data_IF_683105081345
#
_entry.id   IF_683105081345
#
_cell.length_a   1.000
_cell.length_b   1.000
_cell.length_c   1.000
_cell.angle_alpha   90.00
_cell.angle_beta   90.00
_cell.angle_gamma   90.00
#
_symmetry.space_group_name_H-M   'P 1'
#
loop_
_entity.id
_entity.type
_entity.pdbx_description
1 polymer ?
#
# COMPACT_ATOMS: atom_id res chain seq x y z
N UNK A 1 -1.60 3.48 25.59
CA UNK A 1 -2.62 4.18 25.11
C UNK A 1 -2.50 3.75 23.07
N UNK A 2 -3.40 3.20 22.60
CA UNK A 2 -3.57 2.70 21.18
C UNK A 2 -3.25 4.11 20.77
N UNK A 3 -2.19 4.90 19.56
CA UNK A 3 -1.51 5.35 19.03
C UNK A 3 -3.14 5.86 17.94
N UNK A 4 -3.25 6.81 18.16
CA UNK A 4 -4.16 7.48 17.13
C UNK A 4 -3.66 7.40 15.55
N UNK A 5 -4.95 6.62 15.05
CA UNK A 5 -4.57 6.26 13.52
C UNK A 5 -4.26 7.92 13.01
N UNK A 6 -2.82 8.06 11.73
CA UNK A 6 -3.21 8.79 10.82
C UNK A 6 -4.07 9.02 9.67
N UNK A 7 -5.11 9.34 9.74
CA UNK A 7 -6.17 10.24 9.28
C UNK A 7 -5.58 10.86 7.74
N UNK A 8 -6.13 11.34 7.27
CA UNK A 8 -6.61 12.34 6.03
C UNK A 8 -5.39 13.70 6.23
N UNK A 9 -6.39 14.07 7.47
CA UNK A 9 -6.41 15.21 8.12
C UNK A 9 -4.59 15.15 9.15
N UNK A 10 -4.25 14.27 9.71
CA UNK A 10 -2.93 14.45 10.43
C UNK A 10 -2.15 14.30 9.32
N UNK A 11 -2.27 13.40 8.20
CA UNK A 11 -1.16 13.20 7.69
C UNK A 11 -0.75 14.45 6.87
N UNK A 12 -1.86 15.59 6.43
CA UNK A 12 -1.72 16.31 5.82
C UNK A 12 -1.46 17.56 6.33
N UNK A 13 -1.79 18.01 8.26
CA UNK A 13 -1.25 18.62 9.21
C UNK A 13 0.36 18.41 9.42
N UNK A 14 0.68 16.73 9.51
CA UNK A 14 2.41 16.56 9.79
C UNK A 14 3.45 16.72 8.74
N UNK A 15 2.96 16.56 7.81
CA UNK A 15 4.19 16.30 6.70
C UNK A 15 3.99 18.13 6.17
N UNK A 16 2.93 18.60 6.36
CA UNK A 16 3.19 20.23 6.10
C UNK A 16 4.26 20.83 6.62
N UNK A 17 5.01 20.22 7.27
CA UNK A 17 5.79 21.26 8.56
C UNK A 17 7.16 21.54 8.44
N UNK A 18 8.13 21.61 7.30
CA UNK A 18 9.00 22.71 6.94
C UNK A 18 8.90 23.14 5.63
N UNK A 19 8.39 23.05 4.86
CA UNK A 19 8.67 23.51 3.35
C UNK A 19 7.13 23.92 2.38
N UNK A 20 5.86 23.57 3.21
CA UNK A 20 4.45 23.80 2.48
C UNK A 20 3.77 25.12 3.38
N UNK A 21 3.84 25.97 2.95
CA UNK A 21 3.16 27.14 3.68
C UNK A 21 1.73 27.07 3.24
N UNK A 22 1.33 26.10 2.45
CA UNK A 22 -0.01 26.38 1.55
C UNK A 22 -0.73 24.91 2.45
N UNK A 23 -1.87 24.93 3.33
CA UNK A 23 -2.53 23.71 3.87
C UNK A 23 -3.36 23.12 2.62
N UNK A 24 -3.64 24.20 1.55
CA UNK A 24 -4.55 23.93 0.71
C UNK A 24 -3.62 22.67 -0.30
N UNK A 25 -2.03 23.33 -0.91
CA UNK A 25 -1.33 22.44 -1.58
C UNK A 25 -1.75 20.50 -1.54
N UNK A 26 -1.21 20.68 0.07
CA UNK A 26 -0.61 19.00 0.86
C UNK A 26 -2.25 18.63 0.65
N UNK A 27 -3.66 19.04 0.58
CA UNK A 27 -4.34 18.12 0.53
C UNK A 27 -4.45 17.78 -1.31
N UNK A 28 -4.52 18.55 -2.21
CA UNK A 28 -4.33 18.74 -3.39
C UNK A 28 -3.12 17.36 -3.82
N UNK A 29 -2.28 17.59 -3.19
CA UNK A 29 -1.04 16.82 -3.08
C UNK A 29 -0.93 15.30 -2.44
N UNK A 30 -1.86 14.89 -1.53
CA UNK A 30 -2.34 13.48 -0.73
C UNK A 30 -3.44 12.98 -1.95
N UNK A 31 -4.26 13.86 -2.35
CA UNK A 31 -5.13 13.16 -3.58
C UNK A 31 -4.49 12.89 -4.53
N UNK A 32 -3.42 13.34 -5.06
CA UNK A 32 -2.66 13.02 -6.40
C UNK A 32 -2.31 11.63 -6.44
N UNK A 33 -1.25 11.62 -4.85
CA UNK A 33 -0.68 10.96 -4.84
C UNK A 33 -1.70 9.12 -4.84
N UNK A 34 -2.81 9.50 -4.19
CA UNK A 34 -3.65 8.28 -4.02
C UNK A 34 -4.32 8.37 -5.51
N UNK A 35 -4.71 9.23 -6.13
CA UNK A 35 -5.37 8.99 -7.40
C UNK A 35 -3.69 8.54 -8.19
N UNK A 36 -3.06 8.74 -8.49
CA UNK A 36 -2.09 8.41 -9.07
C UNK A 36 -1.47 6.46 -8.95
N UNK A 37 -1.37 6.24 -7.74
CA UNK A 37 -1.79 4.81 -7.06
C UNK A 37 -2.97 4.05 -7.45
N UNK A 38 -4.33 4.63 -7.44
CA UNK A 38 -5.23 4.00 -7.81
C UNK A 38 -5.53 4.14 -9.54
N UNK A 39 -4.77 4.99 -9.93
CA UNK A 39 -4.61 5.04 -11.36
C UNK A 39 -3.79 3.68 -11.87
N UNK A 40 -2.73 3.70 -11.20
CA UNK A 40 -1.74 2.40 -11.96
C UNK A 40 -2.49 1.09 -11.25
N UNK A 41 -3.00 1.11 -10.23
CA UNK A 41 -3.64 -0.44 -9.76
C UNK A 41 -4.91 -0.67 -10.68
N UNK A 42 -5.46 0.38 -11.08
CA UNK A 42 -6.59 -0.12 -12.12
C UNK A 42 -6.03 -0.76 -13.80
N UNK A 43 -4.77 0.30 -13.89
CA UNK A 43 -4.34 -0.31 -15.31
C UNK A 43 -3.85 -1.90 -14.94
N UNK A 44 -3.65 -2.18 -13.57
CA UNK A 44 -3.06 -3.64 -13.55
C UNK A 44 -1.16 -3.28 -13.53
N UNK A 45 -1.01 -2.27 -13.13
CA UNK A 45 0.46 -2.08 -12.57
C UNK A 45 0.64 -1.87 -11.63
N UNK A 46 1.52 -2.73 -10.95
CA UNK A 46 1.85 -2.70 -9.37
C UNK A 46 2.91 -0.95 -9.26
N UNK A 47 2.43 -0.70 -7.61
CA UNK A 47 3.07 0.41 -6.99
C UNK A 47 3.95 -0.08 -6.51
N UNK A 48 5.36 0.58 -6.39
CA UNK A 48 6.59 0.55 -5.69
C UNK A 48 6.86 1.73 -4.73
N UNK A 49 6.66 1.12 -3.19
CA UNK A 49 6.35 1.90 -2.12
C UNK A 49 8.31 1.59 -1.64
N UNK A 50 9.08 2.45 -2.00
CA UNK A 50 10.36 2.50 -1.17
C UNK A 50 11.00 1.26 -1.41
N UNK A 51 11.56 0.99 -0.54
CA UNK A 51 12.41 -0.92 0.13
C UNK A 51 11.21 -1.26 1.11
N UNK A 52 10.20 -0.79 1.18
CA UNK A 52 9.24 -0.89 1.96
C UNK A 52 8.31 -2.43 2.04
N UNK A 53 7.75 -2.01 0.47
CA UNK A 53 7.15 -2.92 -0.11
C UNK A 53 6.55 -2.45 -1.96
N UNK A 54 5.89 -3.35 -1.77
CA UNK A 54 4.84 -3.13 -3.64
C UNK A 54 3.24 -3.01 -3.06
N UNK A 55 2.82 -2.67 -3.67
CA UNK A 55 1.23 -2.69 -4.09
C UNK A 55 0.94 -3.61 -5.11
N UNK A 56 0.48 -5.05 -4.96
CA UNK A 56 0.97 -5.75 -5.83
C UNK A 56 -1.13 -6.39 -6.56
N UNK A 57 -1.60 -6.17 -7.75
CA UNK A 57 -2.54 -6.23 -7.73
C UNK A 57 -3.33 -7.90 -7.95
N UNK A 58 -3.47 -8.98 -7.81
CA UNK A 58 -4.03 -10.24 -7.55
C UNK A 58 -5.62 -10.73 -7.91
N UNK A 59 -5.54 -11.36 -8.53
CA UNK A 59 -6.58 -11.93 -9.06
C UNK A 59 -6.99 -13.29 -8.25
N UNK A 60 -7.89 -13.59 -7.32
CA UNK A 60 -8.56 -14.58 -6.64
C UNK A 60 -9.64 -15.62 -7.30
N UNK A 61 -9.35 -16.48 -7.61
CA UNK A 61 -10.14 -17.90 -7.78
C UNK A 61 -11.29 -17.56 -7.03
N UNK A 62 -13.01 -18.23 -7.57
CA UNK A 62 -13.77 -18.69 -6.54
C UNK A 62 -13.00 -19.56 -5.47
N UNK A 63 -13.55 -19.99 -4.68
CA UNK A 63 -13.26 -21.06 -3.63
C UNK A 63 -14.43 -21.27 -2.83
N UNK A 64 -14.71 -22.48 -2.32
CA UNK A 64 -15.62 -22.78 -0.69
C UNK A 64 -15.24 -21.64 0.36
N UNK A 65 -16.45 -21.53 1.10
CA UNK A 65 -16.16 -20.82 2.20
C UNK A 65 -17.30 -20.90 2.60
N UNK A 66 -17.64 -20.26 3.86
CA UNK A 66 -18.53 -20.28 5.02
C UNK A 66 -18.67 -19.28 5.81
N UNK A 67 -20.44 -19.03 6.41
CA UNK A 67 -20.53 -18.09 7.21
C UNK A 67 -19.78 -18.12 8.37
N UNK A 68 -18.99 -17.53 8.89
CA UNK A 68 -18.49 -18.02 10.20
C UNK A 68 -19.05 -18.56 11.69
N UNK A 69 -20.35 -17.73 11.36
CA UNK A 69 -21.09 -17.25 12.77
C UNK A 69 -22.15 -18.88 12.42
N UNK A 70 -23.05 -19.00 11.46
CA UNK A 70 -24.03 -20.31 11.25
C UNK A 70 -23.35 -21.73 10.45
N UNK A 71 -22.17 -21.35 10.18
CA UNK A 71 -21.14 -22.77 9.49
C UNK A 71 -21.60 -22.79 7.73
N UNK A 72 -22.63 -22.29 7.60
CA UNK A 72 -23.38 -22.39 6.22
C UNK A 72 -22.43 -21.99 5.27
N UNK A 73 -22.34 -22.92 4.48
CA UNK A 73 -21.27 -22.99 2.98
C UNK A 73 -21.77 -21.60 1.97
N UNK A 74 -20.76 -20.55 1.98
CA UNK A 74 -20.92 -19.34 1.11
C UNK A 74 -19.97 -19.54 0.08
N UNK A 75 -20.25 -19.77 -1.10
CA UNK A 75 -18.98 -19.35 -1.56
C UNK A 75 -17.93 -18.05 -2.08
N UNK A 76 -16.66 -18.07 -1.78
CA UNK A 76 -16.34 -16.69 -1.67
C UNK A 76 -15.73 -16.58 -3.59
N UNK A 77 -16.63 -15.81 -3.85
CA UNK A 77 -16.50 -15.00 -5.17
C UNK A 77 -14.99 -14.84 -5.48
N UNK A 78 -15.10 -15.20 -6.81
CA UNK A 78 -13.52 -14.99 -7.85
C UNK A 78 -13.98 -13.05 -7.73
N UNK A 79 -12.79 -12.61 -7.23
CA UNK A 79 -12.23 -10.88 -7.35
C UNK A 79 -10.66 -10.42 -7.36
N UNK A 80 -11.01 -9.25 -7.72
CA UNK A 80 -9.32 -8.63 -7.64
C UNK A 80 -9.08 -8.15 -6.58
N UNK A 81 -8.35 -8.44 -6.05
CA UNK A 81 -7.40 -7.66 -5.04
C UNK A 81 -6.18 -6.47 -4.96
N UNK A 82 -5.77 -6.16 -3.75
CA UNK A 82 -4.79 -5.23 -3.79
C UNK A 82 -3.66 -5.88 -2.29
N UNK A 83 -2.22 -6.17 -2.89
CA UNK A 83 -1.93 -6.62 -1.44
C UNK A 83 -0.67 -6.29 -1.60
N UNK A 84 0.14 -5.83 -0.28
CA UNK A 84 1.47 -5.41 0.14
C UNK A 84 2.83 -6.30 0.48
N UNK A 85 3.75 -6.58 -0.51
CA UNK A 85 4.26 -7.20 -0.15
C UNK A 85 5.78 -6.93 -0.22
N UNK A 86 6.89 -7.79 -0.02
CA UNK A 86 8.27 -7.18 0.13
C UNK A 86 8.37 -8.46 -0.76
N UNK A 87 7.93 -9.14 -1.65
CA UNK A 87 8.28 -10.17 -2.39
C UNK A 87 9.45 -9.18 -3.35
N UNK A 88 10.75 -10.29 -3.41
CA UNK A 88 11.65 -10.12 -4.18
C UNK A 88 10.96 -11.25 -5.59
N UNK A 89 11.90 -10.71 -6.89
CA UNK A 89 11.25 -11.40 -7.94
C UNK A 89 11.11 -12.70 -8.07
N UNK A 90 10.06 -13.33 -8.08
CA UNK A 90 9.70 -14.57 -8.73
C UNK A 90 10.71 -14.85 -10.21
N UNK A 91 11.23 -16.04 -10.29
CA UNK A 91 12.10 -15.98 -11.38
C UNK A 91 10.16 -16.25 -12.30
N UNK A 92 10.22 -15.98 -13.36
CA UNK A 92 8.94 -16.04 -13.95
C UNK A 92 8.09 -14.49 -13.87
N UNK A 93 8.10 -13.90 -15.18
CA UNK A 93 7.51 -12.59 -15.64
C UNK A 93 7.47 -11.03 -14.43
N UNK A 94 8.03 -10.70 -15.85
CA UNK A 94 8.54 -9.11 -14.92
C UNK A 94 6.70 -8.28 -15.43
N UNK A 95 6.22 -8.25 -13.92
CA UNK A 95 4.88 -7.37 -13.95
C UNK A 95 5.33 -6.22 -14.06
N UNK A 96 4.28 -5.59 -15.21
CA UNK A 96 4.99 -3.67 -14.95
C UNK A 96 4.98 -2.79 -13.74
N UNK A 97 5.46 -2.00 -13.20
CA UNK A 97 5.36 -1.49 -12.46
C UNK A 97 6.02 0.05 -12.15
N UNK A 98 5.11 0.85 -11.57
CA UNK A 98 5.40 2.28 -10.85
C UNK A 98 6.25 2.62 -10.03
N UNK A 99 7.20 3.51 -10.20
CA UNK A 99 8.28 4.01 -9.19
C UNK A 99 8.10 5.34 -8.74
N UNK A 100 8.51 5.40 -7.24
CA UNK A 100 8.14 6.91 -6.61
C UNK A 100 8.23 7.90 -7.47
N UNK A 101 9.54 8.07 -8.58
CA UNK A 101 10.22 8.49 -9.14
C UNK A 101 9.14 9.27 -10.39
N UNK A 102 8.67 7.64 -10.76
CA UNK A 102 7.48 8.16 -12.12
C UNK A 102 6.32 8.82 -11.71
N UNK A 103 5.74 8.53 -10.41
CA UNK A 103 4.52 9.43 -9.80
C UNK A 103 4.63 10.73 -9.20
N UNK A 104 6.46 11.23 -9.22
CA UNK A 104 6.35 12.14 -8.93
C UNK A 104 6.66 13.58 -10.14
N UNK A 105 7.21 12.68 -11.62
CA UNK A 105 6.55 13.41 -12.70
C UNK A 105 5.51 13.25 -12.98
N UNK A 106 4.35 12.68 -12.84
CA UNK A 106 3.13 12.41 -13.50
C UNK A 106 2.59 13.68 -12.55
N UNK A 107 2.56 13.91 -10.86
CA UNK A 107 2.13 14.44 -10.27
C UNK A 107 2.40 16.44 -10.57
N UNK A 108 3.94 16.43 -10.98
CA UNK A 108 4.71 17.60 -10.91
C UNK A 108 4.11 18.24 -12.36
N UNK A 109 3.47 17.38 -13.11
CA UNK A 109 3.07 17.59 -14.88
C UNK A 109 1.66 17.88 -14.63
N UNK A 110 0.83 17.45 -13.99
CA UNK A 110 -0.56 17.69 -13.54
C UNK A 110 -0.36 19.02 -12.69
N UNK A 111 0.02 19.42 -11.90
CA UNK A 111 0.29 20.18 -10.94
C UNK A 111 1.15 21.24 -10.85
N UNK A 112 1.64 21.77 -12.14
CA UNK A 112 2.17 22.52 -12.82
C UNK A 112 2.20 23.66 -11.87
N UNK A 113 1.16 24.51 -10.82
CA UNK A 113 1.57 25.51 -10.20
C UNK A 113 2.19 25.21 -9.14
N UNK A 114 2.24 24.07 -8.88
CA UNK A 114 2.99 23.84 -7.08
C UNK A 114 4.41 23.48 -7.58
N UNK A 115 5.52 24.28 -6.73
CA UNK A 115 6.98 23.95 -7.31
C UNK A 115 7.77 22.76 -6.85
N UNK A 116 8.22 22.09 -8.37
CA UNK A 116 8.80 20.41 -8.28
C UNK A 116 9.21 19.83 -6.68
N UNK A 117 9.97 20.82 -6.09
CA UNK A 117 10.75 20.83 -4.96
C UNK A 117 9.65 20.46 -3.62
N UNK A 118 8.41 20.95 -3.89
CA UNK A 118 7.63 20.90 -2.89
C UNK A 118 6.68 19.18 -3.05
N UNK A 119 6.16 18.93 -4.98
CA UNK A 119 6.10 17.62 -4.78
C UNK A 119 6.82 16.61 -4.52
N UNK A 120 8.05 16.80 -5.13
CA UNK A 120 9.34 15.69 -4.60
C UNK A 120 9.20 15.16 -2.98
N UNK A 121 9.29 16.60 -2.18
CA UNK A 121 9.37 16.27 -0.73
C UNK A 121 8.10 15.54 -0.32
N UNK A 122 6.99 16.04 -0.82
CA UNK A 122 5.59 15.50 -0.10
C UNK A 122 5.63 14.27 -0.37
N UNK A 123 5.68 13.37 -1.53
CA UNK A 123 6.02 12.31 -1.82
C UNK A 123 6.49 11.39 -1.65
N UNK A 124 7.61 12.21 -0.90
CA UNK A 124 8.86 11.30 -0.38
C UNK A 124 8.11 10.72 0.67
N UNK A 125 8.05 12.03 1.54
CA UNK A 125 7.08 11.99 3.23
C UNK A 125 6.83 11.13 3.09
N UNK A 126 5.00 11.08 2.50
CA UNK A 126 4.07 9.95 2.22
C UNK A 126 4.55 8.36 2.35
N UNK A 127 5.82 8.49 1.18
CA UNK A 127 6.15 6.92 0.81
C UNK A 127 6.79 6.74 2.36
N UNK A 128 7.62 7.25 3.12
CA UNK A 128 8.49 7.39 4.42
C UNK A 128 7.84 6.68 5.16
N UNK A 129 6.49 7.43 5.50
CA UNK A 129 5.48 7.78 6.51
C UNK A 129 5.02 5.77 6.72
N UNK A 130 4.68 5.23 5.12
CA UNK A 130 4.09 4.51 5.30
C UNK A 130 5.11 3.10 5.63
N UNK A 131 6.41 3.48 4.97
CA UNK A 131 7.65 2.55 5.42
C UNK A 131 7.91 2.82 7.10
N UNK A 132 7.42 3.61 7.54
CA UNK A 132 7.76 3.43 9.37
C UNK A 132 6.32 2.67 9.77
N UNK A 133 5.82 2.64 9.29
CA UNK A 133 3.91 1.94 9.74
C UNK A 133 5.15 0.15 10.21
N UNK A 134 6.04 -0.29 9.99
CA UNK A 134 6.88 -1.36 10.50
C UNK A 134 7.15 -1.03 11.67
N UNK A 135 8.00 0.00 11.89
CA UNK A 135 8.88 -0.06 13.01
C UNK A 135 7.98 0.86 14.00
N UNK A 136 7.54 1.73 13.90
CA UNK A 136 6.61 2.83 15.05
C UNK A 136 5.26 1.97 15.67
N UNK A 137 5.05 0.97 14.35
CA UNK A 137 3.37 0.56 14.53
C UNK A 137 2.14 1.32 14.38
N UNK A 138 2.63 2.44 13.83
CA UNK A 138 0.70 3.98 13.55
C UNK A 138 0.81 2.91 12.60
N UNK A 139 -0.95 3.37 12.90
CA UNK A 139 -1.82 2.99 11.65
C UNK A 139 -2.27 4.20 11.04
N UNK A 140 -2.02 3.85 9.27
CA UNK A 140 -2.01 4.67 8.69
C UNK A 140 -3.71 4.45 8.16
N UNK A 141 -5.03 5.34 7.67
CA UNK A 141 -6.20 5.01 7.84
C UNK A 141 -6.69 6.25 6.94
N UNK A 142 -7.19 5.44 5.27
CA UNK A 142 -7.21 6.94 4.12
C UNK A 142 -8.61 6.33 3.56
N UNK A 143 -9.92 6.60 4.18
CA UNK A 143 -11.22 6.27 3.96
C UNK A 143 -11.10 6.13 2.32
N UNK A 144 -12.36 4.93 2.13
CA UNK A 144 -12.47 4.67 0.68
C UNK A 144 -10.82 4.03 -0.51
N UNK A 145 -9.79 4.00 0.08
CA UNK A 145 -8.51 3.76 -0.64
C UNK A 145 -7.99 2.52 0.34
N UNK A 146 -7.46 2.75 1.79
CA UNK A 146 -7.38 1.54 2.41
C UNK A 146 -6.51 1.78 3.78
N UNK A 147 -6.37 1.13 4.29
CA UNK A 147 -5.27 0.89 5.82
C UNK A 147 -4.25 0.57 5.78
N UNK A 148 -3.07 0.85 5.90
CA UNK A 148 -1.78 0.07 6.54
C UNK A 148 -1.59 0.33 7.94
N UNK A 149 -1.34 -0.78 8.67
CA UNK A 149 -0.85 -1.29 9.73
C UNK A 149 0.07 -2.52 10.15
N UNK A 150 0.87 -2.14 11.21
CA UNK A 150 1.68 -3.39 11.51
C UNK A 150 1.41 -4.52 11.68
N UNK A 151 1.92 -5.75 11.52
CA UNK A 151 1.48 -7.11 11.31
C UNK A 151 3.23 -7.73 11.93
N UNK A 152 2.72 -8.87 12.62
CA UNK A 152 4.07 -9.59 12.56
C UNK A 152 4.06 -11.02 12.37
N UNK A 153 5.16 -11.13 12.11
CA UNK A 153 5.65 -13.07 11.73
C UNK A 153 6.47 -13.43 13.43
N UNK A 154 5.92 -14.53 13.77
CA UNK A 154 6.33 -14.92 15.05
C UNK A 154 7.39 -15.66 14.32
N UNK A 155 8.69 -15.99 15.69
CA UNK A 155 9.99 -16.62 15.11
C UNK A 155 9.52 -17.68 14.90
N UNK A 156 10.33 -18.07 14.56
CA UNK A 156 9.96 -20.08 14.15
C UNK A 156 11.47 -20.08 13.88
N UNK A 157 11.30 -21.88 13.78
CA UNK A 157 12.62 -22.86 12.83
C UNK A 157 12.34 -22.70 11.60
N UNK A 158 13.14 -22.61 11.00
CA UNK A 158 13.10 -22.59 9.71
C UNK A 158 14.35 -23.34 8.82
N UNK A 159 14.63 -23.52 7.35
CA UNK A 159 15.32 -24.08 6.86
C UNK A 159 15.78 -23.40 5.54
N UNK A 160 17.12 -23.40 5.45
CA UNK A 160 18.52 -22.68 4.49
C UNK A 160 17.35 -23.33 3.10
N UNK A 161 17.27 -22.82 2.30
CA UNK A 161 16.67 -23.30 0.64
C UNK A 161 17.51 -23.79 0.16
N UNK A 162 18.92 -23.33 0.31
CA UNK A 162 20.17 -23.61 -0.55
C UNK A 162 20.78 -25.04 -0.01
N UNK A 163 20.52 -25.16 1.37
CA UNK A 163 21.66 -26.13 2.15
C UNK A 163 20.44 -27.21 3.01
N UNK A 164 19.76 -26.76 3.11
CA UNK A 164 18.77 -27.61 4.12
C UNK A 164 18.44 -27.26 5.68
N UNK A 165 20.06 -26.42 6.06
CA UNK A 165 20.02 -26.62 7.32
C UNK A 165 19.11 -25.93 8.40
N UNK A 166 19.00 -25.75 9.39
CA UNK A 166 17.65 -25.27 10.50
C UNK A 166 18.20 -24.19 10.59
N UNK A 167 17.79 -22.81 10.74
CA UNK A 167 17.81 -21.78 10.87
C UNK A 167 16.42 -21.14 11.61
N UNK A 168 17.52 -20.64 13.04
CA UNK A 168 16.21 -19.69 13.49
C UNK A 168 15.88 -18.32 12.87
N UNK A 169 14.66 -18.53 12.63
CA UNK A 169 14.21 -16.92 11.94
C UNK A 169 13.18 -16.24 13.00
N UNK A 170 14.38 -15.28 13.53
CA UNK A 170 13.77 -14.15 14.45
C UNK A 170 12.74 -13.59 13.57
N UNK A 171 11.68 -12.89 14.81
CA UNK A 171 10.56 -12.43 14.69
C UNK A 171 10.52 -11.30 13.82
N UNK A 172 9.66 -10.98 12.89
CA UNK A 172 10.07 -9.54 12.18
C UNK A 172 8.59 -9.13 11.78
N UNK A 173 8.73 -7.46 12.20
CA UNK A 173 7.59 -6.95 11.72
C UNK A 173 7.34 -6.34 10.36
N UNK A 174 5.74 -6.53 9.64
CA UNK A 174 5.45 -6.01 8.17
C UNK A 174 4.92 -4.94 8.14
N UNK A 175 4.47 -4.27 7.10
CA UNK A 175 3.26 -3.41 7.03
C UNK A 175 2.71 -4.26 6.16
N UNK A 176 0.71 -4.57 6.61
CA UNK A 176 -0.18 -4.83 6.21
C UNK A 176 -1.03 -4.21 5.30
N UNK A 177 -1.60 -4.45 4.24
CA UNK A 177 -2.41 -3.17 3.62
C UNK A 177 -3.78 -3.97 3.75
N UNK A 178 -4.84 -2.98 4.00
CA UNK A 178 -6.10 -3.56 4.11
C UNK A 178 -6.63 -2.56 3.05
N UNK A 179 -7.09 -3.69 1.96
CA UNK A 179 -7.81 -2.54 0.85
C UNK A 179 -9.39 -2.12 1.55
N UNK A 180 -9.45 -0.60 0.97
CA UNK A 180 -10.71 0.15 1.22
C UNK A 180 -11.79 -0.07 0.39
N UNK A 181 -13.19 0.08 0.47
CA UNK A 181 -14.60 -0.37 0.00
C UNK A 181 -14.58 0.68 -0.99
N UNK A 182 -13.77 1.79 -1.51
CA UNK A 182 -13.67 2.80 -3.28
C UNK A 182 -12.92 1.27 -3.83
N UNK A 183 -11.71 2.10 -3.63
CA UNK A 183 -10.73 1.06 -4.09
C UNK A 183 -10.98 0.13 -4.55
N UNK A 184 -11.44 -0.87 -3.87
CA UNK A 184 -11.85 -2.29 -3.98
C UNK A 184 -13.10 -2.90 -5.08
N UNK A 185 -14.22 -1.79 -5.02
CA UNK A 185 -15.15 -1.61 -5.78
C UNK A 185 -14.86 -1.29 -7.42
N UNK A 186 -13.80 -0.37 -7.20
CA UNK A 186 -13.32 0.45 -8.61
C UNK A 186 -12.45 -0.71 -8.96
N UNK A 187 -11.72 -1.67 -8.41
CA UNK A 187 -10.68 -2.31 -8.88
C UNK A 187 -11.49 -3.96 -9.67
N UNK A 188 -12.82 -4.33 -8.83
CA UNK A 188 -13.45 -5.04 -9.57
C UNK A 188 -14.32 -4.75 -10.62
N UNK A 189 -14.48 -3.44 -10.54
CA UNK A 189 -14.84 -2.83 -11.48
C UNK A 189 -14.45 -2.82 -13.12
N UNK A 190 -13.24 -2.42 -13.04
CA UNK A 190 -11.79 -2.15 -14.20
C UNK A 190 -11.45 -4.00 -14.45
N UNK A 191 -11.64 -4.79 -13.84
CA UNK A 191 -11.25 -6.35 -13.66
C UNK A 191 -12.15 -6.94 -13.32
N UNK A 192 -13.44 -7.45 -14.44
CA UNK A 192 -14.90 -8.00 -13.88
C UNK A 192 -13.96 -9.96 -13.90
N UNK A 193 -14.65 -10.56 -13.28
CA UNK A 193 -13.71 -12.05 -12.74
C UNK A 193 -15.38 -12.77 -13.25
#
# INVERSE_FOLDING_TARGET
>A
MKEKAWTKLRIVQEIINPITDNSANSVILLDSILRQIEISLLAGIDVLINYSGRLTVIHKNERPGRNPKTGEDIPVTARTVVSFTKKTNHHGIKKPKVSRSKIISSISEELSDIPFIQVDTFVRSFFNLIAEVRTHGHRIEIRDFGVFSQTFKEARSGRNPKTGDKVLIQRKAYVHFKLGKGLSNSLNAAFPV
#
